data_IF_333578528512
#
_entry.id   IF_333578528512
#
_cell.length_a   1.000
_cell.length_b   1.000
_cell.length_c   1.000
_cell.angle_alpha   90.00
_cell.angle_beta   90.00
_cell.angle_gamma   90.00
#
_symmetry.space_group_name_H-M   'P 1'
#
loop_
_entity.id
_entity.type
_entity.pdbx_description
1 polymer ?
#
# COMPACT_ATOMS: atom_id res chain seq x y z
N UNK A 1 -44.67 -14.69 14.04
CA UNK A 1 -44.73 -13.57 13.60
C UNK A 1 -46.23 -13.51 12.23
N UNK A 2 -46.51 -12.28 12.93
CA UNK A 2 -47.97 -12.06 11.63
C UNK A 2 -47.00 -11.86 10.20
N UNK A 3 -48.18 -11.17 9.18
CA UNK A 3 -47.65 -11.16 7.85
C UNK A 3 -47.33 -9.56 7.85
N UNK A 4 -47.78 -8.83 8.92
CA UNK A 4 -47.66 -7.28 9.18
C UNK A 4 -46.46 -7.23 9.80
N UNK A 5 -45.92 -7.67 10.74
CA UNK A 5 -44.63 -7.87 11.54
C UNK A 5 -43.32 -8.29 10.11
N UNK A 6 -43.55 -8.96 8.94
CA UNK A 6 -43.10 -9.84 8.16
C UNK A 6 -42.91 -8.76 6.87
N UNK A 7 -43.80 -7.61 6.79
CA UNK A 7 -43.45 -6.34 5.98
C UNK A 7 -42.75 -5.36 6.29
N UNK A 8 -43.08 -5.38 7.77
CA UNK A 8 -42.90 -4.17 8.36
C UNK A 8 -41.05 -4.23 8.64
N UNK A 9 -40.39 -5.54 8.46
CA UNK A 9 -38.86 -5.56 8.74
C UNK A 9 -38.62 -5.61 7.61
N UNK A 10 -39.25 -6.17 5.72
CA UNK A 10 -38.99 -5.91 4.58
C UNK A 10 -39.22 -4.19 4.46
N UNK A 11 -39.84 -3.69 4.65
CA UNK A 11 -40.12 -2.11 4.03
C UNK A 11 -38.63 -1.21 5.48
N UNK A 12 -38.36 -1.91 6.63
CA UNK A 12 -37.36 -1.50 7.00
C UNK A 12 -35.88 -1.92 6.21
N UNK A 13 -35.86 -2.93 5.83
CA UNK A 13 -34.59 -3.92 5.20
C UNK A 13 -34.19 -2.64 3.46
N UNK A 14 -35.61 -2.67 3.08
CA UNK A 14 -35.48 -1.57 1.72
C UNK A 14 -35.29 -0.34 2.49
N UNK A 15 -35.90 0.33 3.25
CA UNK A 15 -34.87 1.57 3.49
C UNK A 15 -33.48 1.50 4.04
N UNK A 16 -32.94 0.55 4.86
CA UNK A 16 -31.50 0.41 5.01
C UNK A 16 -31.26 0.16 3.93
N UNK A 17 -31.35 -0.11 2.83
CA UNK A 17 -30.16 -0.41 1.51
C UNK A 17 -30.48 0.89 1.17
N UNK A 18 -31.14 1.45 0.66
CA UNK A 18 -31.66 2.77 0.06
C UNK A 18 -30.74 3.68 0.62
N UNK A 19 -30.49 3.66 1.65
CA UNK A 19 -29.65 4.58 2.60
C UNK A 19 -28.11 4.13 2.57
N UNK A 20 -27.73 2.65 2.63
CA UNK A 20 -26.70 2.20 2.42
C UNK A 20 -26.16 2.92 1.05
N UNK A 21 -26.65 2.60 -0.03
CA UNK A 21 -26.42 3.47 -1.66
C UNK A 21 -26.16 4.48 -1.15
N UNK A 22 -27.80 5.82 -0.98
CA UNK A 22 -27.10 6.90 -1.27
C UNK A 22 -26.15 7.17 -0.16
N UNK A 23 -25.12 6.39 1.02
CA UNK A 23 -24.23 6.60 1.72
C UNK A 23 -22.80 6.50 0.33
N UNK A 24 -23.01 5.69 -0.29
CA UNK A 24 -21.51 5.27 -0.71
C UNK A 24 -21.72 5.97 -1.91
N UNK A 25 -22.91 6.48 -2.66
CA UNK A 25 -22.69 6.78 -3.86
C UNK A 25 -22.30 8.63 -3.18
N UNK A 26 -22.84 9.10 -1.82
CA UNK A 26 -22.20 10.24 -1.61
C UNK A 26 -20.93 10.33 -0.81
N UNK A 27 -20.14 9.10 -0.28
CA UNK A 27 -18.52 8.51 -0.33
C UNK A 27 -18.21 8.86 -1.39
N UNK A 28 -18.66 7.85 -2.62
CA UNK A 28 -18.41 7.79 -3.61
C UNK A 28 -18.08 9.31 -5.06
N UNK A 29 -17.33 10.34 -4.31
CA UNK A 29 -16.59 11.25 -4.70
C UNK A 29 -15.77 10.84 -6.39
N UNK A 30 -15.68 11.69 -7.14
CA UNK A 30 -14.84 11.58 -8.48
C UNK A 30 -13.45 11.32 -7.94
N UNK A 31 -12.96 9.50 -8.45
CA UNK A 31 -11.85 8.67 -7.86
C UNK A 31 -10.60 9.63 -8.86
N UNK A 32 -10.60 10.82 -9.77
CA UNK A 32 -9.50 11.45 -9.79
C UNK A 32 -9.50 12.70 -8.65
N UNK A 33 -10.46 12.92 -7.34
CA UNK A 33 -10.37 13.88 -6.34
C UNK A 33 -10.00 13.11 -5.30
N UNK A 34 -10.22 12.08 -5.07
CA UNK A 34 -9.76 11.09 -4.08
C UNK A 34 -8.08 10.27 -4.53
N UNK A 35 -8.00 9.77 -5.32
CA UNK A 35 -6.21 9.33 -5.89
C UNK A 35 -5.66 11.23 -5.18
N UNK A 36 -5.90 12.56 -5.71
CA UNK A 36 -5.18 13.54 -5.91
C UNK A 36 -4.98 13.99 -3.99
N UNK A 37 -6.25 13.34 -3.55
CA UNK A 37 -5.90 13.47 -1.33
C UNK A 37 -5.05 12.73 -0.92
N UNK A 38 -4.99 11.00 -1.43
CA UNK A 38 -4.37 10.58 -0.85
C UNK A 38 -2.67 10.56 -1.69
N UNK A 39 -2.61 10.89 -3.10
CA UNK A 39 -1.48 11.35 -3.21
C UNK A 39 -0.38 12.39 -2.21
N UNK A 40 -1.33 13.33 -1.76
CA UNK A 40 -0.65 14.68 -1.02
C UNK A 40 -0.59 13.76 0.61
N UNK A 41 -1.65 12.86 0.96
CA UNK A 41 -1.43 12.56 2.17
C UNK A 41 -0.21 11.55 2.34
N UNK A 42 0.35 10.85 1.02
CA UNK A 42 2.08 10.06 0.68
C UNK A 42 2.90 10.98 0.93
N UNK A 43 2.75 12.31 0.14
CA UNK A 43 3.82 13.24 -0.09
C UNK A 43 4.08 13.59 1.51
N UNK A 44 3.29 13.68 2.33
CA UNK A 44 3.45 14.50 3.50
C UNK A 44 4.16 13.59 4.37
N UNK A 45 3.30 12.37 4.46
CA UNK A 45 4.12 11.23 5.47
C UNK A 45 5.41 11.05 4.71
N UNK A 46 5.35 11.23 3.77
CA UNK A 46 7.44 10.60 3.40
C UNK A 46 8.44 11.76 3.44
N UNK A 47 7.75 12.81 3.64
CA UNK A 47 8.34 14.44 3.77
C UNK A 47 8.63 14.66 5.01
N UNK A 48 7.59 13.87 6.20
CA UNK A 48 7.84 13.77 7.46
C UNK A 48 8.94 12.81 7.65
N UNK A 49 9.15 11.61 7.07
CA UNK A 49 9.69 10.41 7.06
C UNK A 49 10.81 11.10 6.87
N UNK A 50 11.50 11.72 5.59
CA UNK A 50 12.80 12.13 5.80
C UNK A 50 13.69 12.89 6.59
N UNK A 51 12.35 14.02 7.19
CA UNK A 51 12.74 15.05 8.30
C UNK A 51 13.36 14.11 9.62
N UNK A 52 12.49 13.04 9.87
CA UNK A 52 12.81 12.37 10.51
C UNK A 52 14.38 11.87 10.59
N UNK A 53 14.68 10.83 9.14
CA UNK A 53 15.42 10.70 9.34
C UNK A 53 17.10 11.10 8.66
N UNK A 54 16.66 12.63 8.48
CA UNK A 54 17.80 13.61 8.88
C UNK A 54 17.83 13.99 10.15
N UNK A 55 16.94 14.14 11.18
CA UNK A 55 17.31 14.20 12.22
C UNK A 55 18.13 13.36 13.25
N UNK A 56 18.02 12.10 12.79
CA UNK A 56 18.27 10.79 13.55
C UNK A 56 19.84 10.25 13.05
N UNK A 57 20.02 10.84 12.00
CA UNK A 57 21.37 11.08 10.98
C UNK A 57 21.95 11.32 11.44
N UNK A 58 21.86 13.00 11.96
CA UNK A 58 22.96 13.69 12.13
C UNK A 58 22.80 13.77 13.97
N UNK A 59 22.15 12.70 14.80
CA UNK A 59 22.29 12.31 16.45
C UNK A 59 23.09 11.29 16.57
N UNK A 60 23.59 9.99 14.99
CA UNK A 60 24.20 9.16 15.07
C UNK A 60 25.39 9.07 14.91
N UNK A 61 25.36 10.33 13.84
CA UNK A 61 27.01 10.86 13.87
C UNK A 61 28.05 11.11 14.60
N UNK A 62 27.60 12.13 15.90
CA UNK A 62 28.32 12.16 16.88
C UNK A 62 28.34 11.79 17.93
N UNK A 63 28.00 10.23 17.66
CA UNK A 63 28.49 9.30 19.37
C UNK A 63 28.67 7.66 18.92
N UNK A 64 29.49 7.42 18.13
CA UNK A 64 29.71 5.87 17.54
C UNK A 64 31.65 5.98 17.07
N UNK A 65 32.49 5.78 18.57
CA UNK A 65 33.23 5.33 18.07
C UNK A 65 34.05 3.94 17.06
N UNK A 66 34.44 4.21 16.02
CA UNK A 66 34.81 3.58 14.52
C UNK A 66 34.54 1.96 15.34
N UNK A 67 33.05 0.99 15.07
CA UNK A 67 32.97 -0.24 15.01
C UNK A 67 33.66 -0.76 13.83
N UNK A 68 34.84 -1.35 13.99
CA UNK A 68 35.02 -2.00 13.14
C UNK A 68 34.26 -3.50 12.32
N UNK A 69 34.17 -3.07 11.06
CA UNK A 69 33.06 -4.60 10.89
C UNK A 69 33.61 -5.35 10.44
N UNK A 70 33.15 -6.73 10.74
CA UNK A 70 33.75 -7.60 10.44
C UNK A 70 33.09 -7.73 8.96
N UNK A 71 34.04 -8.36 7.92
CA UNK A 71 34.10 -8.28 6.38
C UNK A 71 32.88 -9.27 6.45
N UNK A 72 31.87 -9.24 5.67
CA UNK A 72 30.73 -10.10 5.52
C UNK A 72 30.62 -10.10 3.96
N UNK A 73 30.89 -11.42 3.22
CA UNK A 73 31.14 -11.78 1.95
C UNK A 73 29.47 -10.97 1.36
N UNK A 74 29.43 -9.94 0.07
CA UNK A 74 28.50 -9.25 -0.30
C UNK A 74 27.88 -10.17 -1.30
N UNK A 75 26.72 -11.25 -1.16
CA UNK A 75 25.50 -11.94 -2.00
C UNK A 75 25.26 -10.99 -3.47
N UNK A 76 25.75 -11.89 -4.13
CA UNK A 76 25.58 -11.40 -5.88
C UNK A 76 23.70 -11.15 -5.62
N UNK A 77 24.31 -9.82 -5.79
CA UNK A 77 22.72 -8.97 -6.25
C UNK A 77 22.41 -9.59 -7.83
N UNK A 78 20.69 -10.24 -7.99
CA UNK A 78 20.49 -10.98 -9.48
C UNK A 78 20.21 -9.32 -9.96
N UNK A 79 20.47 -9.24 -11.32
CA UNK A 79 20.80 -8.35 -11.93
C UNK A 79 19.14 -8.19 -12.66
N UNK A 80 18.24 -7.58 -13.15
CA UNK A 80 17.24 -7.22 -13.98
C UNK A 80 17.34 -8.10 -14.36
N UNK A 81 18.35 -7.88 -15.67
CA UNK A 81 18.77 -9.09 -16.64
C UNK A 81 19.02 -10.14 -16.48
N UNK A 82 19.30 -11.15 -15.23
CA UNK A 82 19.60 -12.10 -15.16
C UNK A 82 18.70 -12.87 -14.55
N UNK A 83 17.41 -11.87 -13.91
CA UNK A 83 15.81 -12.47 -13.77
C UNK A 83 15.02 -12.79 -14.97
N UNK A 84 15.42 -11.66 -16.37
CA UNK A 84 14.54 -12.16 -17.19
C UNK A 84 15.36 -13.34 -18.41
N UNK A 85 16.61 -13.46 -18.12
CA UNK A 85 17.32 -14.63 -18.80
C UNK A 85 16.89 -15.68 -18.03
N UNK A 86 16.65 -15.99 -16.89
CA UNK A 86 16.75 -16.81 -16.33
C UNK A 86 15.43 -18.40 -16.70
N UNK A 87 14.54 -17.56 -16.77
CA UNK A 87 13.45 -18.32 -17.65
C UNK A 87 13.18 -18.43 -19.50
N UNK A 88 14.62 -17.75 -20.06
CA UNK A 88 14.41 -17.99 -21.51
C UNK A 88 14.98 -19.07 -21.91
N UNK A 89 16.19 -19.43 -21.02
CA UNK A 89 17.24 -19.71 -21.71
C UNK A 89 17.07 -21.10 -21.36
N UNK A 90 15.36 -21.80 -20.76
CA UNK A 90 15.36 -23.36 -20.34
C UNK A 90 14.50 -24.20 -22.35
N UNK A 91 14.48 -23.07 -22.63
CA UNK A 91 13.69 -24.12 -24.16
C UNK A 91 14.90 -24.68 -25.33
N UNK A 92 15.15 -26.58 -24.68
CA UNK A 92 15.40 -27.11 -25.17
C UNK A 92 14.69 -27.08 -26.78
N UNK A 93 15.51 -26.69 -28.02
CA UNK A 93 15.10 -26.62 -29.01
C UNK A 93 14.89 -28.19 -29.16
N UNK A 94 13.69 -28.30 -29.47
CA UNK A 94 13.17 -29.89 -30.18
C UNK A 94 14.08 -29.90 -31.96
N UNK A 95 14.56 -30.62 -32.41
CA UNK A 95 14.76 -30.77 -33.75
C UNK A 95 13.70 -30.88 -34.36
#
# INVERSE_FOLDING_TARGET
MSRGDQRDRDRAKNLAKQQAKAKSQARGGDPLQRNSSDAAALEAKIAAKKAKQEQESAQQANSVAPVVRKKVPTMKKDSVDDLLSAGLSSAKRVK
#
